data_IF_950846588972
#
_entry.id   IF_950846588972
#
_cell.length_a   1.000
_cell.length_b   1.000
_cell.length_c   1.000
_cell.angle_alpha   90.00
_cell.angle_beta   90.00
_cell.angle_gamma   90.00
#
_symmetry.space_group_name_H-M   'P 1'
#
loop_
_entity.id
_entity.type
_entity.pdbx_description
1 polymer ?
#
# COMPACT_ATOMS: atom_id res chain seq x y z
N UNK A 1 -10.16 -4.96 -1.71
CA UNK A 1 -8.85 -4.15 -1.46
C UNK A 1 -8.14 -4.91 -2.02
N UNK A 2 -6.85 -4.21 -2.40
CA UNK A 2 -5.77 -4.94 -3.33
C UNK A 2 -4.71 -4.05 -2.62
N UNK A 3 -2.93 -4.73 -2.47
CA UNK A 3 -1.95 -4.47 -2.26
C UNK A 3 -1.09 -4.37 -3.71
N UNK A 4 -0.68 -3.05 -3.93
CA UNK A 4 0.41 -3.08 -5.33
C UNK A 4 1.39 -2.10 -5.45
N UNK A 5 2.19 -1.53 -6.10
CA UNK A 5 3.34 -0.33 -6.36
C UNK A 5 2.77 0.37 -7.28
N UNK A 6 3.58 1.49 -7.78
CA UNK A 6 3.37 2.55 -8.70
C UNK A 6 3.35 2.04 -10.23
N UNK A 7 4.35 0.97 -9.90
CA UNK A 7 5.16 0.33 -11.60
C UNK A 7 3.87 -0.35 -11.82
N UNK A 8 3.15 -1.41 -11.27
CA UNK A 8 2.43 -2.23 -11.66
C UNK A 8 0.88 -1.46 -12.09
N UNK A 9 0.93 0.02 -11.14
CA UNK A 9 -0.38 0.61 -11.43
C UNK A 9 -0.26 1.37 -12.82
N UNK A 10 0.32 2.38 -13.16
CA UNK A 10 1.06 2.66 -14.53
C UNK A 10 1.19 1.56 -15.62
N UNK A 11 1.68 0.52 -15.63
CA UNK A 11 1.28 -0.24 -16.51
C UNK A 11 0.25 -1.19 -17.08
N UNK A 12 -1.02 -1.44 -15.91
CA UNK A 12 -2.23 -2.44 -15.80
C UNK A 12 -3.33 -0.57 -15.39
N UNK A 13 -3.22 0.20 -15.08
CA UNK A 13 -4.06 1.36 -14.99
C UNK A 13 -5.22 0.59 -13.79
N UNK A 14 -4.22 0.35 -12.51
CA UNK A 14 -4.71 -0.02 -11.29
C UNK A 14 -5.30 1.14 -10.61
N UNK A 15 -5.73 2.19 -10.63
CA UNK A 15 -6.32 3.03 -10.55
C UNK A 15 -6.27 3.23 -8.79
N UNK A 16 -4.84 2.89 -8.74
CA UNK A 16 -4.77 3.03 -6.89
C UNK A 16 -4.50 4.50 -6.08
N UNK A 17 -4.51 3.81 -5.16
CA UNK A 17 -4.58 5.18 -4.09
C UNK A 17 -2.81 5.05 -3.36
N UNK A 18 -2.40 6.14 -3.10
CA UNK A 18 -1.00 6.54 -2.74
C UNK A 18 -1.29 6.50 -1.05
N UNK A 19 -0.45 5.41 -0.61
CA UNK A 19 0.07 5.92 0.85
C UNK A 19 1.46 5.91 1.12
N UNK A 20 1.62 6.10 0.34
CA UNK A 20 3.66 6.55 0.27
C UNK A 20 3.54 8.04 0.69
N UNK A 21 4.34 8.47 1.91
CA UNK A 21 5.03 10.04 1.77
C UNK A 21 5.28 10.88 1.24
N UNK A 22 6.47 9.59 -0.06
CA UNK A 22 7.09 10.56 -0.90
C UNK A 22 6.49 10.65 -1.95
N UNK A 23 6.27 11.91 -2.81
CA UNK A 23 5.72 12.14 -4.29
C UNK A 23 5.94 11.05 -5.11
N UNK A 24 4.77 10.16 -5.65
CA UNK A 24 4.74 9.33 -6.52
C UNK A 24 5.37 10.21 -8.09
N UNK A 25 5.57 11.33 -8.28
CA UNK A 25 5.64 12.19 -9.96
C UNK A 25 6.10 11.67 -10.43
N UNK A 26 7.62 11.09 -10.02
CA UNK A 26 8.90 10.24 -10.66
C UNK A 26 8.01 9.09 -11.69
N UNK A 27 6.97 8.20 -10.91
CA UNK A 27 6.28 7.06 -11.66
C UNK A 27 5.42 7.83 -12.36
N UNK A 28 4.83 8.81 -12.71
CA UNK A 28 4.15 9.69 -13.45
C UNK A 28 2.68 9.69 -12.40
N UNK A 29 2.66 9.40 -11.68
CA UNK A 29 1.37 9.22 -10.46
C UNK A 29 0.65 10.20 -10.40
N UNK A 30 -0.62 10.65 -10.75
CA UNK A 30 -1.14 11.99 -10.34
C UNK A 30 -2.42 11.43 -9.40
N UNK A 31 -2.67 10.35 -9.15
CA UNK A 31 -3.93 9.39 -8.55
C UNK A 31 -4.22 10.31 -7.23
N UNK A 32 -5.66 9.22 -6.58
CA UNK A 32 -5.46 9.78 -5.15
C UNK A 32 -4.58 9.42 -4.14
N UNK A 33 -4.59 10.10 -3.01
CA UNK A 33 -3.82 9.89 -1.68
C UNK A 33 -4.51 9.50 -0.60
N UNK A 34 -3.94 9.05 -0.01
CA UNK A 34 -4.41 8.71 1.73
C UNK A 34 -3.03 8.81 3.14
N UNK A 35 -3.24 10.20 3.24
CA UNK A 35 -2.23 10.69 3.72
C UNK A 35 -1.92 10.10 5.00
N UNK A 36 -3.29 9.91 6.11
CA UNK A 36 -2.98 9.35 7.65
C UNK A 36 -2.40 7.83 7.42
N UNK A 37 -2.63 6.94 6.53
CA UNK A 37 -1.64 6.01 6.17
C UNK A 37 -0.27 6.18 5.92
N UNK A 38 0.39 7.34 5.47
CA UNK A 38 1.38 7.34 4.94
C UNK A 38 2.90 7.54 6.77
N UNK A 39 3.35 6.70 6.56
CA UNK A 39 4.45 6.75 6.88
C UNK A 39 4.87 8.16 7.92
N UNK A 40 4.93 8.20 9.38
CA UNK A 40 6.10 9.24 9.38
C UNK A 40 7.26 9.85 9.49
N UNK A 41 8.17 10.78 9.26
CA UNK A 41 8.79 11.26 8.87
C UNK A 41 10.16 11.26 9.33
N UNK A 42 9.90 11.24 10.82
CA UNK A 42 10.47 10.77 11.71
C UNK A 42 11.14 9.36 11.85
N UNK A 43 9.73 8.61 11.53
CA UNK A 43 10.19 7.04 11.10
C UNK A 43 11.10 6.61 10.05
N UNK A 44 10.50 7.44 8.94
CA UNK A 44 11.47 7.21 7.82
C UNK A 44 12.62 7.60 7.86
N UNK A 45 12.93 8.74 8.41
CA UNK A 45 14.33 9.36 8.51
C UNK A 45 15.46 8.38 9.36
N UNK A 46 14.57 7.48 10.53
CA UNK A 46 15.47 7.36 11.43
C UNK A 46 15.53 5.88 10.67
N UNK A 47 14.74 5.02 10.24
CA UNK A 47 14.98 4.02 9.55
C UNK A 47 16.24 3.88 8.18
N UNK A 48 16.39 5.37 7.41
CA UNK A 48 17.30 5.52 6.49
C UNK A 48 18.51 5.73 6.80
N UNK A 49 18.48 6.74 7.98
CA UNK A 49 20.07 6.85 8.76
C UNK A 49 20.63 5.24 9.61
N UNK A 50 19.38 4.45 9.36
CA UNK A 50 20.19 3.16 10.43
C UNK A 50 20.23 3.62 11.89
N UNK A 51 19.41 4.31 12.28
CA UNK A 51 18.75 4.35 13.69
C UNK A 51 17.78 3.42 14.68
N UNK A 52 17.00 2.98 13.78
CA UNK A 52 16.26 1.97 14.33
C UNK A 52 16.29 0.75 12.71
N UNK A 53 16.20 -0.18 13.25
CA UNK A 53 16.27 -1.50 12.45
C UNK A 53 14.79 -1.55 11.62
N UNK A 54 14.21 -2.76 10.73
CA UNK A 54 13.25 -3.11 10.76
C UNK A 54 12.20 -3.31 11.12
N UNK A 55 12.54 -3.85 12.77
CA UNK A 55 11.91 -4.61 13.75
C UNK A 55 11.50 -3.11 14.35
N UNK A 56 12.37 -2.05 14.90
CA UNK A 56 11.89 -0.78 15.08
C UNK A 56 11.09 -0.18 14.27
N UNK A 57 11.36 -0.09 12.95
CA UNK A 57 10.29 0.44 11.84
C UNK A 57 8.78 0.23 12.36
N UNK A 58 8.88 -1.15 12.27
CA UNK A 58 7.01 -2.01 12.19
C UNK A 58 6.64 -1.98 13.74
N UNK A 59 7.16 -1.87 14.99
CA UNK A 59 6.74 -1.52 15.84
C UNK A 59 6.25 0.23 16.00
N UNK A 60 7.24 1.33 15.72
CA UNK A 60 6.74 2.59 15.90
C UNK A 60 5.36 2.56 14.76
N UNK A 61 5.86 1.83 13.34
CA UNK A 61 4.79 2.04 12.33
C UNK A 61 3.10 1.65 12.48
N UNK A 62 3.58 0.49 13.42
CA UNK A 62 1.84 0.08 14.18
C UNK A 62 1.57 0.78 15.18
N UNK A 63 2.43 1.34 16.48
CA UNK A 63 1.79 2.57 17.06
C UNK A 63 1.12 3.43 16.43
N UNK A 64 1.80 3.95 15.57
CA UNK A 64 1.00 5.04 14.07
C UNK A 64 -0.47 4.39 14.01
N UNK A 65 -0.48 3.25 13.44
CA UNK A 65 -2.16 3.02 13.17
C UNK A 65 -2.57 2.76 14.18
N UNK A 66 -2.59 2.17 15.09
CA UNK A 66 -3.27 2.13 16.78
C UNK A 66 -3.79 3.84 16.83
N UNK A 67 -3.42 4.42 16.43
CA UNK A 67 -4.32 5.66 16.63
C UNK A 67 -5.37 6.11 15.82
N UNK A 68 -5.47 5.53 14.77
CA UNK A 68 -6.60 5.17 13.50
C UNK A 68 -7.64 4.00 13.93
N UNK A 69 -8.86 4.48 13.12
CA UNK A 69 -9.65 3.30 13.38
C UNK A 69 -9.83 2.74 12.49
N UNK A 70 -9.69 1.16 12.08
CA UNK A 70 -9.93 0.75 10.82
C UNK A 70 -10.60 0.04 10.35
N UNK A 71 -12.10 0.21 10.93
CA UNK A 71 -13.09 0.05 9.83
C UNK A 71 -13.20 1.37 9.01
N UNK A 72 -12.87 2.96 9.65
CA UNK A 72 -13.01 4.46 9.47
C UNK A 72 -11.78 4.40 8.15
N UNK A 73 -10.91 3.80 8.06
CA UNK A 73 -10.00 3.47 7.22
C UNK A 73 -10.54 3.28 6.27
N UNK A 74 -10.75 1.74 6.14
CA UNK A 74 -11.47 0.91 5.33
C UNK A 74 -12.16 1.82 4.54
N UNK A 75 -13.00 1.96 5.18
CA UNK A 75 -14.96 2.75 4.48
C UNK A 75 -14.26 3.53 3.42
N UNK A 76 -13.10 4.52 4.06
CA UNK A 76 -13.25 5.71 3.81
C UNK A 76 -11.50 5.36 2.25
N UNK A 77 -11.17 4.55 2.31
CA UNK A 77 -10.53 3.85 1.01
C UNK A 77 -11.40 3.54 -0.16
N UNK A 78 -12.56 2.83 0.75
CA UNK A 78 -13.07 2.40 -0.65
C UNK A 78 -14.15 3.52 -0.93
N UNK A 79 -14.73 4.59 0.05
CA UNK A 79 -15.35 5.80 -1.34
C UNK A 79 -13.80 6.56 -2.13
N UNK A 80 -12.95 6.50 -1.87
CA UNK A 80 -11.76 7.23 -2.73
C UNK A 80 -12.15 6.09 -3.95
N UNK A 81 -12.16 5.39 -4.32
CA UNK A 81 -12.16 4.28 -5.13
C UNK A 81 -13.49 3.94 -5.88
N UNK A 82 -14.60 4.45 -5.36
CA UNK A 82 -15.80 4.43 -6.51
C UNK A 82 -16.09 5.62 -6.67
N UNK A 83 -15.32 7.37 -6.07
CA UNK A 83 -15.26 8.06 -7.04
C UNK A 83 -14.35 8.29 -8.00
N UNK A 84 -13.21 7.71 -8.01
CA UNK A 84 -12.37 7.52 -9.08
C UNK A 84 -12.64 5.78 -10.34
N UNK A 85 -13.98 5.83 -9.94
CA UNK A 85 -13.91 4.82 -10.93
C UNK A 85 -13.89 3.59 -10.92
N UNK A 86 -13.41 2.55 -9.75
CA UNK A 86 -12.63 1.64 -9.43
C UNK A 86 -13.61 0.60 -8.67
N UNK A 87 -12.78 -0.69 -9.02
CA UNK A 87 -14.06 -1.66 -8.35
C UNK A 87 -13.84 -1.88 -6.86
N UNK A 88 -12.45 -1.60 -6.31
CA UNK A 88 -11.69 -1.90 -5.49
C UNK A 88 -10.57 -1.01 -5.11
N UNK A 89 -10.27 -0.52 -3.73
CA UNK A 89 -9.11 0.12 -3.30
C UNK A 89 -8.06 -0.74 -3.76
N UNK A 90 -7.00 -0.15 -4.41
CA UNK A 90 -5.57 -0.43 -4.58
C UNK A 90 -4.39 0.54 -3.81
N UNK A 91 -4.09 -0.16 -2.62
CA UNK A 91 -2.52 0.65 -1.98
C UNK A 91 -1.56 0.57 -2.70
N UNK A 92 -0.92 2.03 -2.93
CA UNK A 92 0.38 1.42 -3.61
C UNK A 92 1.39 2.40 -2.53
N UNK A 93 2.40 1.97 -3.27
CA UNK A 93 4.15 2.28 -2.24
C UNK A 93 4.89 1.80 -3.71
N UNK A 94 6.21 2.07 -3.60
CA UNK A 94 7.65 2.16 -4.36
C UNK A 94 7.65 0.82 -4.63
N UNK A 95 7.74 -0.19 -3.73
CA UNK A 95 8.63 -1.32 -3.52
C UNK A 95 8.16 -2.36 -4.27
N UNK A 96 8.53 -2.92 -5.27
CA UNK A 96 8.29 -3.80 -6.08
C UNK A 96 7.74 -4.77 -5.28
N UNK A 97 6.20 -5.56 -5.97
CA UNK A 97 6.29 -7.06 -5.54
C UNK A 97 7.26 -7.87 -5.11
N UNK A 98 8.22 -8.01 -6.25
CA UNK A 98 9.39 -8.87 -6.64
C UNK A 98 10.29 -8.89 -5.42
N UNK A 99 10.25 -7.92 -4.98
CA UNK A 99 11.09 -7.71 -3.67
C UNK A 99 10.94 -7.20 -2.18
N UNK A 100 9.98 -7.53 -2.04
CA UNK A 100 8.93 -7.95 -0.98
C UNK A 100 9.95 -9.13 0.53
N UNK A 101 10.32 -9.99 -0.13
CA UNK A 101 11.56 -10.36 0.37
C UNK A 101 12.85 -9.58 1.04
N UNK A 102 13.52 -8.69 0.26
CA UNK A 102 14.39 -7.85 0.34
C UNK A 102 14.51 -6.26 0.89
N UNK A 103 12.85 -5.67 0.26
CA UNK A 103 12.87 -5.04 0.90
C UNK A 103 11.45 -4.76 1.39
N UNK A 104 10.76 -4.95 2.98
CA UNK A 104 9.73 -5.17 3.57
C UNK A 104 9.08 -3.85 3.16
N UNK A 105 7.86 -3.56 3.04
CA UNK A 105 6.46 -2.45 2.63
C UNK A 105 6.38 -2.40 4.07
N UNK A 106 5.64 -1.07 3.99
CA UNK A 106 4.83 -0.35 5.09
C UNK A 106 3.09 -0.76 4.41
N UNK A 107 2.76 -1.44 2.84
CA UNK A 107 1.51 -1.61 2.48
C UNK A 107 1.73 -2.52 2.73
N UNK A 108 2.07 -3.61 3.35
CA UNK A 108 1.98 -4.81 3.49
C UNK A 108 1.83 -5.31 5.30
N UNK A 109 2.00 -4.26 5.94
CA UNK A 109 1.66 -3.78 7.27
C UNK A 109 0.51 -3.21 7.54
N UNK A 110 -0.21 -2.24 6.52
CA UNK A 110 -1.52 -1.95 6.21
C UNK A 110 -2.29 -2.95 6.10
N UNK A 111 -2.11 -4.21 5.17
CA UNK A 111 -2.90 -5.40 5.12
C UNK A 111 -2.86 -6.01 6.48
N UNK A 112 -1.75 -6.13 7.21
CA UNK A 112 -1.76 -7.18 8.46
C UNK A 112 -2.74 -6.59 9.03
N UNK A 113 -2.60 -4.91 9.24
CA UNK A 113 -3.12 -4.27 10.40
C UNK A 113 -4.60 -4.56 10.24
N UNK A 114 -4.86 -4.40 8.83
CA UNK A 114 -6.67 -4.05 8.67
C UNK A 114 -7.42 -5.68 9.00
N UNK A 115 -6.29 -6.81 8.37
CA UNK A 115 -6.98 -7.92 8.60
C UNK A 115 -7.15 -8.33 10.25
N UNK A 116 -6.02 -7.95 10.68
CA UNK A 116 -5.82 -7.73 12.49
C UNK A 116 -6.91 -7.21 13.12
N UNK A 117 -7.37 -6.10 12.78
CA UNK A 117 -8.39 -5.54 13.67
C UNK A 117 -10.32 -5.82 13.01
N UNK A 118 -10.07 -6.00 11.60
CA UNK A 118 -11.44 -5.72 10.84
C UNK A 118 -12.06 -7.02 9.92
N UNK A 119 -11.12 -7.66 10.18
CA UNK A 119 -11.10 -9.21 9.05
C UNK A 119 -10.75 -9.25 7.92
N UNK A 120 -10.43 -8.13 7.53
CA UNK A 120 -10.52 -7.83 5.54
C UNK A 120 -9.04 -8.37 5.19
N UNK A 121 -8.74 -9.36 4.77
CA UNK A 121 -7.99 -9.64 3.39
C UNK A 121 -7.65 -8.61 2.22
N UNK A 122 -6.19 -8.37 2.32
CA UNK A 122 -6.00 -7.29 1.41
C UNK A 122 -4.23 -8.23 0.82
N UNK A 123 -4.82 -8.93 -0.47
CA UNK A 123 -3.51 -9.90 -0.86
C UNK A 123 -2.98 -8.40 -1.82
N UNK A 124 -1.47 -8.95 -2.16
CA UNK A 124 -0.79 -8.24 -3.34
C UNK A 124 -1.51 -8.79 -4.53
N UNK A 125 -1.45 -7.52 -5.23
CA UNK A 125 -2.22 -7.97 -7.07
C UNK A 125 -1.16 -8.68 -7.53
N UNK A 126 -2.00 -9.67 -7.65
CA UNK A 126 -1.22 -10.08 -8.84
C UNK A 126 -1.96 -10.58 -10.68
N UNK A 127 -1.00 -10.04 -11.69
CA UNK A 127 -1.71 -10.45 -13.07
C UNK A 127 -1.90 -11.53 -12.80
N UNK A 128 -3.30 -11.75 -13.42
CA UNK A 128 -4.41 -12.99 -13.83
C UNK A 128 -3.25 -13.15 -14.78
N UNK A 129 -2.76 -14.67 -14.97
CA UNK A 129 -3.08 -15.60 -16.43
C UNK A 129 -3.74 -15.94 -17.24
N UNK A 130 -4.21 -14.90 -18.24
CA UNK A 130 -5.14 -15.47 -19.40
C UNK A 130 -5.25 -17.04 -19.49
N UNK A 131 -6.41 -17.44 -19.26
CA UNK A 131 -6.29 -18.98 -19.78
C UNK A 131 -5.87 -18.99 -21.41
N UNK A 132 -6.00 -17.58 -22.18
CA UNK A 132 -5.57 -17.81 -23.56
C UNK A 132 -4.19 -18.04 -23.76
N UNK A 133 -3.62 -18.27 -23.04
CA UNK A 133 -1.88 -18.63 -22.84
C UNK A 133 -1.71 -19.71 -22.85
N UNK A 134 -2.62 -20.78 -22.35
CA UNK A 134 -2.12 -22.15 -22.15
C UNK A 134 -2.76 -23.00 -23.10
N UNK A 135 -3.44 -22.77 -24.24
CA UNK A 135 -4.17 -23.61 -24.86
C UNK A 135 -2.92 -23.53 -26.40
N UNK A 136 -2.26 -22.10 -26.32
CA UNK A 136 -1.46 -22.52 -28.00
C UNK A 136 -0.18 -23.34 -27.74
#
# INVERSE_FOLDING_TARGET
MKTSNFANNAHHNLQGISISRYPATRSGFTGPEFPPLFPDTGLLKDYKESRIDWSGYVARYEQQLSLLKADEAYAYLCQIAAEIGADEPVLLCFESAKTLDKQPCHRRLVAAWLEREIGVQVPEWAKQKSLLEAVA
#
